data_IF_414886512055
#
_entry.id   IF_414886512055
#
_cell.length_a   1.000
_cell.length_b   1.000
_cell.length_c   1.000
_cell.angle_alpha   90.00
_cell.angle_beta   90.00
_cell.angle_gamma   90.00
#
_symmetry.space_group_name_H-M   'P 1'
#
loop_
_entity.id
_entity.type
_entity.pdbx_description
1 polymer ?
#
# COMPACT_ATOMS: atom_id res chain seq x y z
N UNK A 1 0.89 18.38 65.41
CA UNK A 1 1.22 17.03 64.86
C UNK A 1 0.76 17.03 63.85
N UNK A 2 2.33 17.47 62.73
CA UNK A 2 1.92 17.88 61.40
C UNK A 2 1.77 16.35 60.70
N UNK A 3 0.59 16.38 59.83
CA UNK A 3 0.71 15.03 58.94
C UNK A 3 1.74 15.53 57.54
N UNK A 4 2.59 15.03 56.94
CA UNK A 4 3.60 14.70 56.21
C UNK A 4 2.94 13.83 55.33
N UNK A 5 2.14 14.58 54.10
CA UNK A 5 1.92 13.48 52.99
C UNK A 5 2.77 13.24 52.08
N UNK A 6 3.51 12.34 52.19
CA UNK A 6 4.91 11.85 51.24
C UNK A 6 3.84 11.67 49.55
N UNK A 7 4.37 12.36 49.07
CA UNK A 7 3.79 12.61 47.69
C UNK A 7 4.96 11.78 47.10
N UNK A 8 4.08 10.19 46.98
CA UNK A 8 4.74 9.61 45.63
C UNK A 8 4.42 9.70 44.59
N UNK A 9 5.65 10.58 43.88
CA UNK A 9 5.63 10.64 42.83
C UNK A 9 6.48 9.57 41.78
N UNK A 10 4.97 8.53 41.46
CA UNK A 10 5.65 7.19 40.77
C UNK A 10 6.05 7.58 39.21
N UNK A 11 7.25 7.72 38.81
CA UNK A 11 7.60 7.95 37.71
C UNK A 11 7.31 6.49 37.01
N UNK A 12 6.07 6.58 35.84
CA UNK A 12 5.31 6.18 35.02
C UNK A 12 6.57 6.14 33.69
N UNK A 13 7.66 5.04 34.23
CA UNK A 13 8.54 4.45 33.02
C UNK A 13 7.43 3.99 32.19
N UNK A 14 7.51 4.90 31.34
CA UNK A 14 6.38 4.32 29.96
C UNK A 14 7.49 3.25 29.06
N UNK A 15 7.48 2.01 29.81
CA UNK A 15 7.81 1.06 28.67
C UNK A 15 7.18 1.41 27.67
N UNK A 16 7.09 1.93 26.87
CA UNK A 16 6.34 1.69 25.39
C UNK A 16 6.82 0.88 24.80
N UNK A 17 6.49 -0.26 24.88
CA UNK A 17 7.01 -1.53 23.87
C UNK A 17 6.40 -1.49 23.12
N UNK A 18 6.14 -0.24 22.37
CA UNK A 18 5.67 -0.06 21.08
C UNK A 18 5.97 -1.21 19.96
N UNK A 19 5.69 -2.70 19.84
CA UNK A 19 5.75 -3.28 18.34
C UNK A 19 4.52 -2.20 17.87
N UNK A 20 4.90 -0.73 17.65
CA UNK A 20 4.59 -0.52 16.25
C UNK A 20 5.35 -1.60 14.69
N UNK A 21 4.49 -1.88 14.00
CA UNK A 21 5.69 -2.43 12.98
C UNK A 21 6.87 -1.38 13.11
N UNK A 22 7.79 -1.99 12.63
CA UNK A 22 9.25 -0.86 12.91
C UNK A 22 9.63 -1.25 11.32
N UNK A 23 9.68 -0.04 10.41
CA UNK A 23 10.02 -0.46 9.10
C UNK A 23 11.22 -0.27 8.90
N UNK A 24 12.21 -0.29 10.17
CA UNK A 24 13.47 0.01 10.01
C UNK A 24 14.38 -0.78 8.55
N UNK A 25 14.05 -2.09 7.79
CA UNK A 25 14.53 -2.37 6.80
C UNK A 25 13.64 -2.14 5.39
N UNK A 26 12.77 -1.10 5.64
CA UNK A 26 12.33 -0.50 4.43
C UNK A 26 12.30 0.64 4.14
N UNK A 27 12.95 1.39 2.99
CA UNK A 27 13.01 2.64 2.50
C UNK A 27 11.96 3.10 1.62
N UNK A 28 11.26 4.01 1.79
CA UNK A 28 10.97 5.22 0.83
C UNK A 28 11.61 6.22 0.17
N UNK A 29 11.67 5.96 -0.75
CA UNK A 29 12.35 6.43 -2.02
C UNK A 29 11.52 7.36 -2.84
N UNK A 30 12.05 8.61 -2.63
CA UNK A 30 11.21 9.43 -3.56
C UNK A 30 12.29 10.80 -4.46
N UNK A 31 12.06 11.59 -5.09
CA UNK A 31 12.90 13.16 -5.73
C UNK A 31 12.89 13.93 -5.24
N UNK A 32 12.58 14.23 -4.39
CA UNK A 32 12.95 15.28 -3.03
C UNK A 32 14.26 14.89 -2.43
N UNK A 33 15.60 16.14 -2.44
CA UNK A 33 16.71 15.66 -1.52
C UNK A 33 16.44 15.30 -0.70
N UNK A 34 15.53 15.72 0.35
CA UNK A 34 15.16 15.02 2.04
C UNK A 34 14.03 14.84 2.44
N UNK A 35 13.70 14.13 3.69
CA UNK A 35 12.27 14.37 3.59
C UNK A 35 11.63 15.77 4.29
N UNK A 36 12.33 16.26 4.74
CA UNK A 36 12.15 17.65 5.03
C UNK A 36 11.80 18.68 3.51
N UNK A 37 12.54 18.22 2.61
CA UNK A 37 12.28 18.75 1.34
C UNK A 37 10.74 18.55 0.57
N UNK A 38 10.74 17.23 1.14
CA UNK A 38 9.18 16.40 0.37
C UNK A 38 8.12 17.20 1.28
N UNK A 39 8.11 17.30 2.93
CA UNK A 39 7.26 17.96 3.45
C UNK A 39 6.94 19.29 3.10
N UNK A 40 8.04 20.38 2.38
CA UNK A 40 7.56 21.35 2.35
C UNK A 40 7.65 21.80 0.33
N UNK A 41 7.57 20.97 0.04
CA UNK A 41 7.54 21.13 -2.16
C UNK A 41 6.83 19.87 -2.92
N UNK A 42 6.43 18.66 -1.47
CA UNK A 42 6.23 17.36 -2.51
C UNK A 42 4.40 17.76 -2.38
N UNK A 43 3.89 16.86 -3.41
CA UNK A 43 2.88 16.76 -3.03
C UNK A 43 1.96 16.60 -2.71
N UNK A 44 0.62 16.35 -2.20
CA UNK A 44 -0.07 16.24 -0.71
C UNK A 44 -0.21 15.26 -0.42
N UNK A 45 -0.47 14.53 -1.64
CA UNK A 45 -0.74 12.26 -1.28
C UNK A 45 0.96 11.97 -0.98
N UNK A 46 2.06 12.27 -1.78
CA UNK A 46 3.27 11.81 -1.29
C UNK A 46 3.63 12.48 0.24
N UNK A 47 3.90 13.66 0.58
CA UNK A 47 3.42 14.11 2.04
C UNK A 47 2.99 13.29 2.76
N UNK A 48 1.32 13.15 2.69
CA UNK A 48 0.72 12.36 3.83
C UNK A 48 0.85 10.83 3.83
N UNK A 49 1.38 10.07 2.33
CA UNK A 49 2.20 8.51 2.74
C UNK A 49 3.48 8.76 3.45
N UNK A 50 4.44 10.02 3.10
CA UNK A 50 5.62 10.14 4.19
C UNK A 50 5.60 10.25 5.52
N UNK A 51 4.67 11.04 5.68
CA UNK A 51 4.49 11.20 6.88
C UNK A 51 3.96 9.69 7.66
N UNK A 52 2.93 9.25 7.61
CA UNK A 52 2.48 7.63 7.90
C UNK A 52 3.59 7.36 8.23
N UNK A 53 4.35 6.59 6.82
CA UNK A 53 5.22 5.89 6.91
C UNK A 53 6.19 6.61 8.24
N UNK A 54 6.98 7.48 7.93
CA UNK A 54 7.73 8.12 9.39
C UNK A 54 7.17 7.71 10.81
N UNK A 55 5.95 7.85 10.81
CA UNK A 55 5.16 7.41 12.38
C UNK A 55 5.93 6.14 12.52
N UNK A 56 5.99 4.82 11.76
CA UNK A 56 6.86 3.88 12.04
C UNK A 56 8.46 3.89 12.07
N UNK A 57 8.97 4.25 12.03
CA UNK A 57 10.46 4.83 11.96
C UNK A 57 10.46 4.49 10.70
N UNK A 58 10.40 4.84 9.50
CA UNK A 58 10.38 4.36 7.86
C UNK A 58 12.02 5.22 7.84
N UNK A 59 12.70 5.32 6.88
CA UNK A 59 13.80 6.00 6.43
C UNK A 59 13.45 6.25 4.68
N UNK A 60 13.38 7.54 4.78
CA UNK A 60 13.22 8.30 3.18
C UNK A 60 14.85 8.32 2.50
N UNK A 61 15.07 8.12 1.20
CA UNK A 61 15.80 7.55 0.91
C UNK A 61 15.69 8.98 -0.59
N UNK A 62 16.52 9.83 -0.70
CA UNK A 62 16.37 10.25 -1.77
C UNK A 62 16.84 10.10 -3.11
N UNK A 63 16.46 9.95 -4.68
CA UNK A 63 17.25 9.61 -5.87
C UNK A 63 18.66 10.10 -5.87
N UNK A 64 18.64 11.61 -5.18
CA UNK A 64 20.31 12.31 -5.25
C UNK A 64 21.15 11.27 -4.46
N UNK A 65 20.86 11.06 -3.12
CA UNK A 65 21.49 10.31 -2.31
C UNK A 65 22.15 8.96 -3.24
N UNK A 66 21.02 8.23 -3.71
CA UNK A 66 21.63 6.65 -4.78
C UNK A 66 22.50 7.19 -6.06
N UNK A 67 22.12 8.29 -6.59
CA UNK A 67 23.06 8.94 -7.60
C UNK A 67 24.38 9.29 -7.29
N UNK A 68 24.36 9.88 -6.12
CA UNK A 68 25.61 10.29 -5.34
C UNK A 68 26.41 9.02 -4.68
N UNK A 69 26.15 7.97 -4.80
CA UNK A 69 26.36 6.76 -3.85
C UNK A 69 26.28 6.76 -2.69
N UNK A 70 25.85 7.94 -1.78
CA UNK A 70 25.55 7.88 -0.57
C UNK A 70 24.91 6.94 0.41
N UNK A 71 23.76 7.00 -0.61
CA UNK A 71 22.79 5.55 0.16
C UNK A 71 23.24 4.27 -0.10
N UNK A 72 23.21 3.20 0.95
CA UNK A 72 23.06 1.83 1.01
C UNK A 72 21.87 1.32 0.80
N UNK A 73 21.37 0.32 -0.02
CA UNK A 73 20.37 -0.05 -0.69
C UNK A 73 20.27 -1.37 -0.07
N UNK A 74 21.41 -2.24 0.22
CA UNK A 74 21.94 -3.51 1.15
C UNK A 74 21.19 -3.68 2.43
N UNK A 75 21.13 -2.63 2.98
CA UNK A 75 20.44 -2.48 4.47
C UNK A 75 19.42 -3.00 4.46
N UNK A 76 18.02 -2.76 3.15
CA UNK A 76 16.89 -2.63 3.24
C UNK A 76 16.12 -3.83 2.65
N UNK A 77 14.95 -4.70 2.84
CA UNK A 77 14.42 -5.78 2.49
C UNK A 77 13.78 -5.26 1.25
N UNK A 78 13.01 -4.27 1.04
CA UNK A 78 12.18 -3.34 1.10
C UNK A 78 12.23 -1.86 0.35
N UNK A 79 12.01 -1.20 -0.47
CA UNK A 79 12.11 -0.22 -0.74
C UNK A 79 10.96 0.65 -1.58
N UNK A 80 9.52 1.55 -0.89
CA UNK A 80 8.51 1.66 -1.12
C UNK A 80 8.73 3.38 -2.13
N UNK A 81 8.21 3.51 -3.14
CA UNK A 81 8.03 4.16 -3.88
C UNK A 81 6.66 4.82 -4.35
N UNK A 82 6.64 5.73 -3.70
CA UNK A 82 5.24 6.91 -4.00
C UNK A 82 5.42 8.15 -5.04
N UNK A 83 4.58 8.39 -5.98
CA UNK A 83 5.04 9.05 -7.14
C UNK A 83 3.28 9.70 -7.33
N UNK A 84 2.98 10.85 -7.00
CA UNK A 84 1.70 11.34 -6.96
C UNK A 84 1.86 12.48 -7.60
N UNK A 85 1.41 12.71 -9.52
CA UNK A 85 1.92 14.48 -9.98
C UNK A 85 1.03 14.15 -11.18
N UNK A 86 -0.08 15.55 -10.78
CA UNK A 86 -0.53 16.34 -12.05
C UNK A 86 0.40 16.18 -13.49
N UNK A 87 0.02 16.09 -14.27
CA UNK A 87 0.89 16.42 -15.52
C UNK A 87 -0.08 16.33 -16.80
N UNK A 88 0.55 16.57 -18.51
CA UNK A 88 -0.40 16.41 -19.34
C UNK A 88 -0.30 15.04 -19.84
N UNK A 89 0.83 14.26 -19.49
CA UNK A 89 0.75 12.75 -20.12
C UNK A 89 2.35 12.20 -19.96
N UNK A 90 2.29 10.87 -20.13
CA UNK A 90 3.23 9.94 -19.93
C UNK A 90 4.82 10.58 -20.26
N UNK A 91 4.90 11.04 -21.29
CA UNK A 91 6.22 11.34 -21.32
C UNK A 91 6.66 12.94 -21.03
N UNK A 92 5.45 13.48 -20.53
CA UNK A 92 5.99 14.91 -19.73
C UNK A 92 6.45 14.10 -18.15
N UNK A 93 5.50 13.58 -17.92
CA UNK A 93 5.74 12.75 -16.34
C UNK A 93 7.21 12.30 -16.48
N UNK A 94 7.48 11.40 -17.46
CA UNK A 94 9.07 10.74 -17.61
C UNK A 94 9.94 11.86 -17.40
N UNK A 95 10.06 12.95 -18.07
CA UNK A 95 10.70 13.84 -18.60
C UNK A 95 11.01 15.41 -17.16
N UNK A 96 9.81 15.40 -17.01
CA UNK A 96 9.30 16.29 -15.36
C UNK A 96 9.41 15.92 -13.96
N UNK A 97 8.92 14.39 -13.51
CA UNK A 97 8.75 13.89 -12.65
C UNK A 97 9.78 12.73 -12.59
N UNK A 98 10.07 12.03 -13.23
CA UNK A 98 10.74 10.94 -12.97
C UNK A 98 13.14 11.33 -13.85
N UNK A 99 12.66 12.23 -14.72
CA UNK A 99 14.01 13.09 -15.37
C UNK A 99 14.92 13.38 -14.20
N UNK A 100 15.64 14.20 -14.86
CA UNK A 100 16.86 15.04 -14.46
C UNK A 100 18.03 14.28 -13.97
N UNK A 101 19.12 14.92 -13.85
CA UNK A 101 20.49 14.43 -13.25
C UNK A 101 20.02 13.53 -11.94
N UNK A 102 19.50 13.48 -11.51
CA UNK A 102 19.75 12.84 -9.66
C UNK A 102 18.24 12.30 -9.85
N UNK A 103 17.01 11.95 -11.18
CA UNK A 103 16.35 12.00 -11.07
C UNK A 103 15.71 9.98 -11.05
N UNK A 104 14.75 9.30 -10.94
CA UNK A 104 14.78 7.88 -10.83
C UNK A 104 14.78 7.41 -12.35
N UNK A 105 15.27 7.92 -13.42
CA UNK A 105 15.48 7.83 -14.60
C UNK A 105 16.90 8.10 -14.57
N UNK A 106 17.93 8.49 -14.30
CA UNK A 106 19.06 8.47 -14.31
C UNK A 106 19.59 7.19 -14.46
N UNK A 107 20.63 6.77 -15.01
CA UNK A 107 21.12 5.93 -15.43
C UNK A 107 21.69 4.97 -14.09
N UNK A 108 22.56 5.81 -13.02
CA UNK A 108 23.01 5.20 -11.96
C UNK A 108 21.88 4.92 -11.10
N UNK A 109 21.14 5.49 -10.68
CA UNK A 109 19.75 5.27 -9.99
C UNK A 109 18.89 4.19 -10.60
N UNK A 110 18.53 4.40 -11.47
CA UNK A 110 17.71 3.27 -12.27
C UNK A 110 18.72 1.88 -12.03
N UNK A 111 19.87 1.85 -12.07
CA UNK A 111 20.52 0.80 -12.50
C UNK A 111 20.76 0.45 -10.65
N UNK A 112 21.03 1.06 -9.74
CA UNK A 112 21.07 0.76 -8.44
C UNK A 112 19.77 -0.19 -7.63
N UNK A 113 18.16 0.42 -8.45
CA UNK A 113 17.18 0.06 -7.94
C UNK A 113 16.60 -1.54 -8.94
N UNK A 114 17.40 -1.25 -9.86
CA UNK A 114 17.23 -2.52 -10.59
C UNK A 114 18.23 -3.54 -10.28
N UNK A 115 18.98 -3.26 -9.91
CA UNK A 115 20.28 -4.28 -9.38
C UNK A 115 19.45 -4.75 -8.07
N UNK A 116 18.69 -3.84 -7.14
CA UNK A 116 18.09 -4.11 -5.82
C UNK A 116 17.01 -5.18 -5.93
N UNK A 117 16.60 -4.92 -7.14
CA UNK A 117 15.11 -5.80 -7.68
C UNK A 117 15.65 -7.12 -8.20
N UNK A 118 16.56 -7.11 -8.62
CA UNK A 118 17.37 -8.49 -9.26
C UNK A 118 18.05 -9.40 -8.43
N UNK A 119 18.42 -8.73 -7.36
CA UNK A 119 19.10 -9.14 -6.29
C UNK A 119 17.99 -10.09 -4.65
N UNK A 120 16.56 -9.81 -4.98
CA UNK A 120 15.63 -10.12 -3.88
C UNK A 120 15.48 -8.99 -3.35
N UNK A 121 16.05 -7.72 -3.46
CA UNK A 121 15.06 -6.81 -2.64
C UNK A 121 13.51 -6.30 -3.16
N UNK A 122 12.96 -6.00 -2.47
CA UNK A 122 11.33 -6.32 -3.09
C UNK A 122 10.80 -4.73 -3.23
N UNK A 123 9.64 -4.27 -4.11
CA UNK A 123 9.14 -3.19 -4.50
C UNK A 123 7.70 -2.41 -3.93
N UNK A 124 7.59 -1.97 -3.82
CA UNK A 124 6.11 -1.43 -3.64
C UNK A 124 5.86 -0.21 -4.29
N UNK A 125 5.37 -0.13 -5.26
CA UNK A 125 5.42 0.39 -6.15
C UNK A 125 3.67 1.55 -6.27
N UNK A 126 3.64 2.64 -5.86
CA UNK A 126 2.04 3.04 -5.69
C UNK A 126 2.16 4.11 -6.99
N UNK A 127 0.89 4.79 -7.13
CA UNK A 127 0.27 5.77 -7.64
C UNK A 127 0.40 5.88 -8.87
N UNK A 128 1.61 6.98 -9.56
CA UNK A 128 2.64 6.58 -10.99
C UNK A 128 3.63 6.18 -10.87
N UNK A 129 4.13 5.54 -9.39
CA UNK A 129 5.57 5.10 -9.57
C UNK A 129 5.15 3.31 -10.45
N UNK A 130 3.99 2.87 -10.70
CA UNK A 130 4.02 1.93 -11.50
C UNK A 130 4.49 2.23 -12.62
N UNK A 131 4.98 2.71 -13.10
CA UNK A 131 5.44 3.06 -14.28
C UNK A 131 7.16 2.79 -14.49
N UNK A 132 7.60 2.87 -13.24
CA UNK A 132 8.65 2.74 -13.63
C UNK A 132 9.49 1.24 -13.22
N UNK A 133 8.04 0.22 -13.15
CA UNK A 133 7.83 -1.22 -13.39
C UNK A 133 8.60 -1.64 -15.09
N UNK A 134 8.12 -0.85 -16.09
CA UNK A 134 8.84 -0.76 -17.32
C UNK A 134 10.45 -0.81 -17.65
N UNK A 135 10.65 0.38 -16.78
CA UNK A 135 12.19 1.63 -16.68
C UNK A 135 12.90 0.36 -15.92
N UNK A 136 12.34 -0.43 -14.77
CA UNK A 136 13.33 -1.45 -14.51
C UNK A 136 13.51 -2.56 -14.74
N UNK A 137 12.65 -2.78 -16.36
CA UNK A 137 12.70 -3.74 -17.25
C UNK A 137 11.61 -5.08 -16.72
N UNK A 138 11.00 -4.94 -16.27
CA UNK A 138 10.13 -5.98 -15.36
C UNK A 138 9.04 -6.92 -16.23
N UNK A 139 8.54 -5.91 -16.97
CA UNK A 139 7.67 -5.60 -18.02
C UNK A 139 8.07 -4.46 -19.19
N UNK A 140 7.78 -5.24 -20.53
CA UNK A 140 8.08 -4.62 -21.58
C UNK A 140 7.00 -3.57 -22.16
N UNK A 141 6.19 -3.33 -21.78
CA UNK A 141 5.45 -2.12 -21.72
C UNK A 141 4.79 -1.15 -21.07
N UNK A 142 4.42 0.24 -21.19
CA UNK A 142 4.41 0.88 -20.22
C UNK A 142 2.15 0.44 -19.87
N UNK A 143 2.20 1.18 -18.96
CA UNK A 143 0.58 0.63 -18.01
C UNK A 143 -0.29 1.64 -19.41
N UNK A 144 -1.63 1.07 -19.79
CA UNK A 144 -2.54 1.18 -20.79
C UNK A 144 -3.59 2.11 -20.52
N UNK A 145 -3.59 1.94 -18.66
CA UNK A 145 -4.68 3.30 -18.52
C UNK A 145 -3.87 4.26 -17.41
N UNK A 146 -3.25 5.23 -17.84
CA UNK A 146 -2.57 6.01 -17.18
C UNK A 146 -3.46 7.72 -17.26
N UNK A 147 -3.96 7.89 -16.29
CA UNK A 147 -4.38 9.26 -16.07
C UNK A 147 -3.72 10.40 -15.04
N UNK A 148 -3.12 11.77 -15.61
CA UNK A 148 -2.43 12.83 -14.84
C UNK A 148 -3.55 13.98 -14.58
N UNK A 149 -4.69 13.70 -14.64
CA UNK A 149 -5.77 14.87 -14.55
C UNK A 149 -6.00 15.03 -12.84
N UNK A 150 -5.86 16.76 -12.75
CA UNK A 150 -6.58 16.47 -11.93
C UNK A 150 -8.42 16.54 -11.86
N UNK A 151 -9.06 15.83 -11.35
CA UNK A 151 -10.77 15.14 -11.01
C UNK A 151 -10.97 16.58 -11.21
N UNK A 152 -12.61 16.46 -10.57
CA UNK A 152 -13.61 17.43 -10.29
C UNK A 152 -13.71 16.78 -8.84
N UNK A 153 -14.01 17.44 -8.04
CA UNK A 153 -14.60 17.28 -6.33
C UNK A 153 -16.02 16.20 -6.51
N UNK A 154 -15.13 14.57 -6.68
CA UNK A 154 -16.37 13.84 -6.69
C UNK A 154 -17.33 13.52 -5.54
N UNK A 155 -18.41 13.51 -5.58
CA UNK A 155 -19.28 13.01 -4.32
C UNK A 155 -19.80 11.63 -4.24
N UNK A 156 -18.89 10.26 -5.17
CA UNK A 156 -19.50 9.32 -5.01
C UNK A 156 -17.78 8.69 -3.98
N UNK A 157 -18.45 7.63 -3.59
CA UNK A 157 -17.57 6.99 -2.90
C UNK A 157 -16.69 5.90 -3.99
N UNK A 158 -15.51 5.63 -4.06
CA UNK A 158 -14.81 4.67 -5.01
C UNK A 158 -14.11 3.57 -4.21
N UNK A 159 -14.48 2.52 -5.15
CA UNK A 159 -14.39 0.97 -4.31
C UNK A 159 -13.15 0.72 -4.98
N UNK A 160 -12.58 -0.57 -4.49
CA UNK A 160 -11.82 -1.85 -5.32
C UNK A 160 -12.75 -2.93 -4.92
N UNK A 161 -12.63 -3.34 -6.97
CA UNK A 161 -13.22 -4.98 -6.79
C UNK A 161 -12.24 -5.63 -6.44
N UNK A 162 -12.26 -6.93 -5.83
CA UNK A 162 -10.99 -8.09 -5.46
C UNK A 162 -11.78 -9.13 -6.05
N UNK A 163 -12.42 -9.42 -6.47
CA UNK A 163 -13.36 -10.43 -7.51
C UNK A 163 -13.29 -10.63 -8.58
N UNK A 164 -12.26 -11.10 -9.59
CA UNK A 164 -12.21 -10.56 -11.05
C UNK A 164 -13.14 -11.41 -11.77
N UNK A 165 -13.24 -11.38 -12.82
CA UNK A 165 -13.76 -12.42 -13.31
C UNK A 165 -15.54 -12.25 -13.48
N UNK A 166 -16.36 -11.40 -12.99
CA UNK A 166 -17.71 -11.46 -12.31
C UNK A 166 -18.58 -10.88 -13.86
N UNK A 167 -17.95 -10.19 -14.73
CA UNK A 167 -18.89 -9.88 -15.78
C UNK A 167 -19.68 -11.25 -16.34
N UNK A 168 -20.51 -11.20 -17.59
CA UNK A 168 -21.08 -11.97 -18.25
C UNK A 168 -21.06 -12.78 -18.60
N UNK A 169 -19.67 -12.67 -19.91
CA UNK A 169 -19.12 -13.67 -20.59
C UNK A 169 -17.57 -14.14 -20.67
N UNK A 170 -17.15 -13.35 -18.40
CA UNK A 170 -16.31 -14.60 -18.19
C UNK A 170 -16.41 -15.66 -18.00
N UNK A 171 -15.02 -16.48 -18.29
CA UNK A 171 -15.51 -17.64 -18.79
C UNK A 171 -14.94 -18.75 -17.06
N UNK A 172 -14.21 -17.70 -16.38
CA UNK A 172 -14.26 -17.87 -14.39
C UNK A 172 -13.93 -16.78 -13.49
N UNK A 173 -14.36 -16.78 -12.44
CA UNK A 173 -14.30 -16.37 -11.23
C UNK A 173 -12.88 -16.60 -10.09
N UNK A 174 -12.22 -15.07 -10.06
CA UNK A 174 -10.94 -15.02 -9.31
C UNK A 174 -11.20 -14.39 -8.15
N UNK A 175 -11.55 -15.21 -6.63
CA UNK A 175 -12.07 -14.69 -5.46
C UNK A 175 -10.27 -14.16 -4.61
N UNK A 176 -9.91 -13.34 -4.75
CA UNK A 176 -9.06 -13.01 -3.93
C UNK A 176 -9.11 -12.23 -2.70
N UNK A 177 -10.33 -12.00 -2.16
CA UNK A 177 -10.84 -11.58 -0.82
C UNK A 177 -10.03 -12.14 0.28
N UNK A 178 -9.50 -13.48 0.43
CA UNK A 178 -8.76 -13.91 1.30
C UNK A 178 -7.34 -13.93 1.25
N UNK A 179 -6.86 -13.36 -0.08
CA UNK A 179 -5.32 -12.36 0.05
C UNK A 179 -4.90 -11.75 1.18
N UNK A 180 -3.90 -12.34 1.73
CA UNK A 180 -2.92 -11.23 2.49
C UNK A 180 -2.81 -9.96 2.33
N UNK A 181 -2.32 -9.36 1.60
CA UNK A 181 -2.74 -8.45 1.08
C UNK A 181 -4.25 -7.16 1.59
N UNK A 182 -5.20 -7.80 1.86
CA UNK A 182 -6.88 -7.72 2.33
C UNK A 182 -7.02 -8.14 3.86
N UNK A 183 -5.90 -8.46 4.48
CA UNK A 183 -6.31 -8.93 5.72
C UNK A 183 -6.85 -7.71 6.59
N UNK A 184 -8.00 -7.84 7.52
CA UNK A 184 -8.37 -6.94 8.26
C UNK A 184 -8.84 -5.45 7.70
N UNK A 185 -8.94 -5.43 6.12
CA UNK A 185 -9.59 -4.66 5.44
C UNK A 185 -11.60 -5.04 5.63
N UNK A 186 -12.33 -4.33 5.84
CA UNK A 186 -14.00 -5.01 6.18
C UNK A 186 -14.16 -5.14 4.57
N UNK A 187 -14.69 -6.00 3.93
CA UNK A 187 -15.36 -5.67 2.17
C UNK A 187 -17.20 -6.08 2.53
N UNK A 188 -17.54 -5.55 1.07
CA UNK A 188 -19.11 -5.63 1.22
C UNK A 188 -19.30 -6.35 0.00
N UNK A 189 -20.19 -7.16 -0.11
CA UNK A 189 -20.63 -7.82 -1.27
C UNK A 189 -21.81 -7.51 -1.94
N UNK A 190 -21.17 -7.23 -3.32
CA UNK A 190 -22.55 -6.85 -4.37
C UNK A 190 -22.86 -7.96 -5.44
N UNK A 191 -23.70 -7.05 -6.59
CA UNK A 191 -24.03 -8.00 -7.60
C UNK A 191 -24.29 -7.87 -8.76
N UNK A 192 -23.51 -8.47 -9.52
CA UNK A 192 -23.45 -7.85 -10.97
C UNK A 192 -25.17 -8.37 -11.50
N UNK A 193 -25.27 -7.67 -12.69
CA UNK A 193 -27.23 -7.98 -13.33
C UNK A 193 -26.92 -9.50 -13.53
N UNK A 194 -26.33 -10.17 -14.42
CA UNK A 194 -25.72 -11.28 -14.31
C UNK A 194 -25.33 -12.73 -13.38
N UNK A 195 -26.20 -11.89 -11.89
CA UNK A 195 -26.52 -12.93 -10.70
C UNK A 195 -24.74 -12.82 -10.15
N UNK A 196 -23.51 -12.67 -10.80
CA UNK A 196 -22.00 -13.58 -9.89
C UNK A 196 -22.15 -12.19 -8.98
N UNK A 197 -21.78 -12.87 -7.80
CA UNK A 197 -21.49 -11.76 -6.83
C UNK A 197 -19.83 -11.56 -6.72
N UNK A 198 -19.44 -10.06 -6.36
CA UNK A 198 -18.31 -9.89 -6.11
C UNK A 198 -18.29 -8.91 -4.67
N UNK A 199 -16.89 -8.81 -4.42
CA UNK A 199 -16.63 -7.95 -3.23
C UNK A 199 -15.95 -6.36 -3.52
N UNK A 200 -15.81 -5.72 -2.74
CA UNK A 200 -15.67 -4.30 -3.00
C UNK A 200 -15.24 -3.66 -1.51
N UNK A 201 -14.40 -2.91 -1.26
CA UNK A 201 -13.88 -2.17 -0.23
C UNK A 201 -13.76 -1.06 -0.67
N UNK A 202 -14.08 0.02 0.43
CA UNK A 202 -13.82 1.60 0.16
C UNK A 202 -12.85 1.97 0.18
N UNK A 203 -12.00 2.89 -0.65
CA UNK A 203 -10.42 3.50 -0.60
C UNK A 203 -10.53 5.51 -0.23
N UNK A 204 -11.67 5.63 -1.15
CA UNK A 204 -11.45 7.22 -1.28
C UNK A 204 -12.93 7.63 -1.06
N UNK A 205 -13.76 8.49 -0.24
CA UNK A 205 -14.72 8.64 0.26
C UNK A 205 -15.34 10.61 -0.83
N UNK A 206 -16.31 11.10 -0.25
CA UNK A 206 -16.45 12.18 -1.66
C UNK A 206 -15.25 13.14 -1.32
N UNK A 207 -15.06 14.16 -2.47
CA UNK A 207 -14.90 15.03 -2.34
C UNK A 207 -12.87 14.76 -2.60
N UNK A 208 -12.79 13.65 -3.16
CA UNK A 208 -11.35 13.19 -3.83
C UNK A 208 -11.64 14.32 -5.35
N UNK A 209 -10.02 14.60 -5.37
CA UNK A 209 -10.21 15.42 -6.86
C UNK A 209 -8.90 14.93 -7.99
N UNK A 210 -8.30 13.87 -7.33
CA UNK A 210 -7.12 13.26 -8.34
C UNK A 210 -7.89 12.22 -9.12
N UNK A 211 -7.51 11.63 -10.27
CA UNK A 211 -7.70 10.76 -11.53
C UNK A 211 -6.65 10.40 -11.55
N UNK A 212 -5.49 9.59 -10.71
CA UNK A 212 -4.53 8.95 -11.30
C UNK A 212 -4.01 7.67 -11.42
N UNK A 213 -4.74 7.05 -12.27
CA UNK A 213 -4.51 5.92 -12.44
C UNK A 213 -3.19 5.59 -12.98
N UNK A 214 -2.99 4.18 -13.13
CA UNK A 214 -1.54 3.94 -13.27
C UNK A 214 -1.28 2.02 -13.35
N UNK A 215 -2.06 1.66 -14.77
CA UNK A 215 -2.59 0.20 -14.27
C UNK A 215 -2.46 -0.49 -15.78
N UNK A 216 -2.13 -1.50 -15.59
CA UNK A 216 -1.93 -2.54 -17.19
C UNK A 216 -3.84 -3.32 -17.01
N UNK A 217 -4.50 -2.85 -18.34
CA UNK A 217 -5.00 -3.87 -18.81
C UNK A 217 -4.48 -5.02 -19.43
N UNK A 218 -4.23 -6.34 -18.54
CA UNK A 218 -3.64 -7.13 -18.85
C UNK A 218 -4.23 -8.07 -20.24
N UNK A 219 -5.99 -7.92 -20.17
CA UNK A 219 -6.54 -8.60 -21.70
C UNK A 219 -6.10 -7.67 -22.47
N UNK A 220 -5.92 -6.61 -22.96
CA UNK A 220 -5.67 -5.95 -24.23
C UNK A 220 -3.91 -6.04 -24.04
N UNK A 221 -2.97 -6.01 -23.32
CA UNK A 221 -1.97 -5.97 -23.03
C UNK A 221 -1.20 -7.56 -23.51
N UNK A 222 -1.89 -8.32 -23.55
CA UNK A 222 -1.69 -9.97 -23.63
C UNK A 222 -1.43 -9.96 -25.10
N UNK A 223 -0.38 -10.52 -25.67
CA UNK A 223 -0.35 -11.45 -27.21
C UNK A 223 -0.04 -12.04 -27.56
N UNK A 224 -0.43 -13.41 -26.15
CA UNK A 224 -0.60 -14.48 -26.08
C UNK A 224 -1.08 -15.26 -27.35
N UNK A 225 -1.33 -16.97 -27.08
CA UNK A 225 -2.30 -17.83 -27.95
C UNK A 225 -3.61 -17.44 -27.48
N UNK A 226 -3.98 -16.67 -26.20
CA UNK A 226 -5.45 -17.00 -25.53
C UNK A 226 -5.17 -15.05 -25.84
N UNK A 227 -5.99 -15.01 -26.81
CA UNK A 227 -6.66 -13.85 -27.09
C UNK A 227 -7.76 -13.56 -26.50
N UNK A 228 -8.01 -12.30 -25.87
CA UNK A 228 -9.11 -11.50 -24.97
C UNK A 228 -9.64 -12.36 -23.75
N UNK A 229 -10.12 -11.80 -23.47
CA UNK A 229 -10.88 -12.05 -21.79
C UNK A 229 -11.57 -13.60 -21.16
N UNK A 230 -12.13 -14.19 -22.76
CA UNK A 230 -12.95 -14.82 -22.62
C UNK A 230 -12.20 -16.31 -22.80
N UNK A 231 -10.86 -16.52 -22.65
CA UNK A 231 -9.94 -17.79 -22.70
C UNK A 231 -9.64 -18.15 -21.23
N UNK A 232 -10.74 -19.41 -21.22
CA UNK A 232 -10.22 -19.75 -19.68
C UNK A 232 -8.66 -19.75 -18.85
N UNK A 233 -7.49 -19.65 -19.96
CA UNK A 233 -6.56 -20.30 -19.02
C UNK A 233 -5.75 -18.94 -19.28
N UNK A 234 -5.82 -17.85 -19.88
CA UNK A 234 -5.67 -16.57 -19.54
C UNK A 234 -5.33 -15.76 -18.39
N UNK A 235 -5.73 -16.06 -17.91
CA UNK A 235 -5.03 -15.62 -16.20
C UNK A 235 -4.01 -16.49 -15.81
N UNK A 236 -3.85 -17.69 -15.81
CA UNK A 236 -2.82 -18.75 -15.83
C UNK A 236 -1.54 -18.51 -16.92
N UNK A 237 -1.90 -17.69 -18.03
CA UNK A 237 -0.53 -17.68 -19.04
C UNK A 237 -0.17 -16.21 -18.66
N UNK A 238 -0.67 -15.00 -18.74
CA UNK A 238 -0.17 -13.72 -18.06
C UNK A 238 0.73 -14.42 -16.70
N UNK A 239 0.28 -15.09 -15.89
CA UNK A 239 1.24 -15.68 -14.73
C UNK A 239 2.68 -16.34 -15.38
N UNK A 240 2.03 -17.22 -16.38
CA UNK A 240 3.71 -17.68 -16.95
C UNK A 240 4.09 -16.93 -17.48
N UNK A 241 3.69 -15.95 -18.03
CA UNK A 241 4.64 -14.81 -19.46
C UNK A 241 5.17 -13.68 -18.28
N UNK A 242 4.65 -13.54 -16.94
CA UNK A 242 4.87 -12.23 -16.18
C UNK A 242 5.28 -12.59 -15.21
N UNK A 243 4.60 -13.63 -14.44
CA UNK A 243 4.90 -14.07 -13.20
C UNK A 243 4.02 -12.65 -12.09
N UNK A 244 3.20 -12.35 -12.65
CA UNK A 244 1.69 -11.35 -11.84
C UNK A 244 0.35 -11.59 -12.18
N UNK A 245 0.32 -11.61 -10.74
CA UNK A 245 -1.33 -11.99 -10.08
C UNK A 245 -1.88 -10.41 -10.03
N UNK A 246 -2.76 -10.31 -11.32
CA UNK A 246 -4.00 -9.15 -11.22
C UNK A 246 -4.91 -9.51 -9.45
N UNK A 247 -5.01 -8.34 -8.64
CA UNK A 247 -5.40 -8.81 -7.25
C UNK A 247 -6.27 -7.84 -7.19
N UNK A 248 -6.86 -6.77 -7.84
CA UNK A 248 -7.88 -5.69 -7.52
C UNK A 248 -8.14 -5.12 -8.60
N UNK A 249 -9.20 -4.03 -9.17
CA UNK A 249 -9.51 -3.31 -10.07
C UNK A 249 -10.80 -2.75 -9.89
N UNK A 250 -11.29 -1.88 -10.45
CA UNK A 250 -13.05 -0.90 -10.56
C UNK A 250 -13.70 -1.70 -10.85
N UNK A 251 -14.66 -1.60 -9.72
CA UNK A 251 -15.79 -2.10 -9.96
C UNK A 251 -16.63 -2.14 -11.18
N UNK A 252 -16.60 -0.98 -11.75
CA UNK A 252 -18.01 -0.74 -13.29
C UNK A 252 -16.79 -0.79 -14.48
N UNK A 253 -15.21 -1.60 -14.55
CA UNK A 253 -14.49 -1.60 -15.63
C UNK A 253 -14.64 -3.23 -15.98
N UNK A 254 -15.18 -3.16 -17.40
CA UNK A 254 -15.09 -4.70 -17.87
C UNK A 254 -14.28 -5.15 -18.21
N UNK A 255 -13.01 -5.22 -17.42
CA UNK A 255 -11.69 -6.04 -17.44
C UNK A 255 -11.66 -6.86 -16.55
N UNK A 256 -11.42 -8.20 -16.77
CA UNK A 256 -11.43 -9.17 -16.40
C UNK A 256 -10.70 -9.33 -15.11
N UNK A 257 -8.95 -8.77 -15.88
CA UNK A 257 -7.89 -9.53 -15.41
C UNK A 257 -7.02 -8.11 -15.47
N UNK A 258 -7.65 -6.72 -15.41
CA UNK A 258 -7.04 -5.50 -14.98
C UNK A 258 -6.12 -5.27 -13.45
N UNK A 259 -5.05 -5.04 -14.03
CA UNK A 259 -3.72 -5.04 -12.45
C UNK A 259 -3.88 -3.87 -12.04
N UNK A 260 -4.83 -2.93 -11.24
CA UNK A 260 -4.91 -1.49 -11.03
C UNK A 260 -4.35 -2.08 -9.56
N UNK A 261 -4.48 -3.38 -8.60
CA UNK A 261 -3.37 -3.94 -7.81
C UNK A 261 -3.00 -4.98 -8.15
N UNK A 262 -1.43 -5.41 -7.99
CA UNK A 262 -1.55 -6.80 -8.65
C UNK A 262 0.35 -6.93 -7.98
N UNK A 263 0.58 -8.21 -7.67
CA UNK A 263 1.39 -8.94 -7.01
C UNK A 263 2.12 -9.28 -8.66
N UNK A 264 3.60 -9.17 -8.37
CA UNK A 264 4.88 -9.49 -9.67
C UNK A 264 5.54 -10.63 -8.67
N UNK A 265 5.39 -11.62 -8.65
CA UNK A 265 6.61 -12.49 -7.92
C UNK A 265 7.54 -12.77 -8.38
N UNK A 266 8.69 -13.31 -7.58
CA UNK A 266 9.83 -13.17 -8.24
C UNK A 266 10.29 -14.82 -9.05
N UNK A 267 11.32 -14.36 -10.29
CA UNK A 267 11.34 -14.90 -11.54
C UNK A 267 12.87 -15.07 -11.52
N UNK A 268 13.54 -15.64 -12.49
CA UNK A 268 14.83 -16.06 -13.28
C UNK A 268 15.65 -14.90 -13.24
N UNK A 269 15.01 -13.70 -13.71
CA UNK A 269 15.76 -12.31 -13.81
C UNK A 269 16.04 -11.71 -12.20
N UNK A 270 14.75 -11.40 -11.71
CA UNK A 270 14.44 -10.71 -10.57
C UNK A 270 13.98 -11.82 -9.45
N UNK A 271 14.81 -11.43 -8.33
CA UNK A 271 14.67 -12.76 -7.09
C UNK A 271 13.95 -11.78 -6.36
N UNK A 272 13.38 -10.51 -6.41
CA UNK A 272 12.60 -9.85 -5.44
C UNK A 272 11.22 -9.74 -6.21
N UNK A 273 10.19 -9.89 -4.77
CA UNK A 273 9.17 -9.37 -5.13
C UNK A 273 8.57 -7.90 -5.88
N UNK A 274 7.20 -7.68 -6.21
CA UNK A 274 7.01 -6.41 -6.26
C UNK A 274 5.55 -6.32 -6.28
N UNK A 275 5.04 -5.40 -5.21
CA UNK A 275 3.60 -5.15 -5.49
C UNK A 275 3.35 -3.75 -6.09
N UNK A 276 2.20 -3.60 -6.97
CA UNK A 276 1.52 -2.40 -7.70
C UNK A 276 0.39 -1.68 -7.05
N UNK A 277 0.26 -1.09 -6.83
CA UNK A 277 -0.95 0.04 -6.88
C UNK A 277 -1.27 1.20 -7.80
N UNK A 278 -2.15 0.91 -8.76
CA UNK A 278 -2.36 2.18 -9.38
C UNK A 278 -3.47 2.35 -9.93
N UNK A 279 -4.76 1.99 -8.64
CA UNK A 279 -5.51 2.46 -8.91
C UNK A 279 -5.81 4.27 -8.37
N UNK A 280 -6.59 5.17 -9.10
CA UNK A 280 -6.26 6.18 -8.52
C UNK A 280 -7.41 6.78 -7.33
N UNK A 281 -8.11 6.01 -6.67
CA UNK A 281 -8.92 5.76 -5.56
C UNK A 281 -7.57 5.71 -4.22
N UNK A 282 -6.45 5.30 -4.38
CA UNK A 282 -5.20 5.19 -3.59
C UNK A 282 -4.77 6.79 -3.36
N UNK A 283 -5.68 7.30 -2.64
CA UNK A 283 -5.86 9.24 -2.23
C UNK A 283 -5.87 9.21 -0.92
N UNK A 284 -4.44 9.80 -0.64
CA UNK A 284 -3.54 9.72 0.56
C UNK A 284 -4.53 10.57 1.37
N UNK A 285 -4.44 11.95 1.17
CA UNK A 285 -4.79 13.12 1.29
C UNK A 285 -5.85 13.98 1.01
N UNK A 286 -6.67 13.85 0.06
CA UNK A 286 -8.10 14.13 -0.56
C UNK A 286 -8.05 15.34 -0.26
N UNK A 287 -7.17 16.29 -0.98
CA UNK A 287 -7.73 17.67 -1.06
C UNK A 287 -7.16 18.85 0.55
N UNK A 288 -5.93 18.04 0.99
CA UNK A 288 -6.26 18.71 2.37
C UNK A 288 -7.15 18.51 3.41
N UNK A 289 -7.91 17.43 2.82
CA UNK A 289 -8.92 17.22 4.13
C UNK A 289 -8.40 15.36 3.86
N UNK A 290 -8.29 14.54 5.47
CA UNK A 290 -8.26 12.82 5.25
C UNK A 290 -9.47 12.71 4.50
N UNK A 291 -9.15 11.45 3.84
CA UNK A 291 -10.28 10.56 3.32
C UNK A 291 -10.76 9.92 4.53
N UNK A 292 -12.20 9.84 4.41
CA UNK A 292 -12.88 9.15 5.78
C UNK A 292 -12.66 7.36 5.28
N UNK A 293 -12.10 7.02 4.26
CA UNK A 293 -11.58 5.87 3.93
C UNK A 293 -9.71 5.37 4.43
N UNK A 294 -9.23 6.38 4.71
CA UNK A 294 -8.07 6.26 5.06
C UNK A 294 -6.91 5.59 5.64
N UNK A 295 -7.72 4.59 6.74
CA UNK A 295 -7.93 3.59 7.19
C UNK A 295 -7.64 2.48 6.47
N UNK A 296 -8.34 2.31 5.57
CA UNK A 296 -7.72 1.44 4.71
C UNK A 296 -7.12 1.21 3.61
N UNK A 297 -6.27 2.99 2.91
CA UNK A 297 -5.32 2.87 2.59
C UNK A 297 -4.01 2.42 3.44
N UNK A 298 -4.13 2.54 4.35
CA UNK A 298 -3.03 2.61 5.37
C UNK A 298 -3.04 1.17 5.75
N UNK A 299 -3.81 0.44 5.68
CA UNK A 299 -3.97 -1.57 6.03
C UNK A 299 -3.49 -1.86 4.61
N UNK A 300 -3.88 -1.64 3.73
CA UNK A 300 -3.37 -1.62 2.32
C UNK A 300 -1.92 -1.46 2.29
N UNK A 301 -1.44 -0.62 2.35
CA UNK A 301 0.07 -0.12 2.29
C UNK A 301 0.79 -1.44 3.15
N UNK A 302 0.42 -1.14 4.83
CA UNK A 302 0.91 -1.96 5.43
C UNK A 302 0.55 -3.65 5.27
N UNK A 303 -0.25 -3.63 5.14
CA UNK A 303 -0.14 -5.44 4.33
C UNK A 303 0.82 -5.59 3.47
N UNK A 304 0.57 -4.86 2.25
CA UNK A 304 1.93 -4.66 1.48
C UNK A 304 3.21 -4.61 1.66
N UNK A 305 3.72 -3.65 2.31
CA UNK A 305 5.13 -3.74 2.87
C UNK A 305 5.24 -4.55 4.07
N UNK A 306 4.42 -5.38 4.62
CA UNK A 306 4.49 -6.84 5.57
C UNK A 306 4.91 -7.95 4.61
N UNK A 307 4.19 -8.13 3.59
CA UNK A 307 4.18 -9.18 2.76
C UNK A 307 5.26 -8.77 2.15
N UNK A 308 6.08 -8.30 1.40
CA UNK A 308 7.02 -7.70 1.00
C UNK A 308 8.67 -7.40 1.23
N UNK A 309 8.08 -7.81 3.26
CA UNK A 309 9.06 -7.34 4.02
C UNK A 309 9.08 -7.60 5.41
N UNK A 310 8.62 -8.87 5.55
CA UNK A 310 7.69 -9.07 7.12
C UNK A 310 8.62 -9.04 8.16
N UNK A 311 9.55 -9.47 7.39
CA UNK A 311 11.21 -9.09 9.04
C UNK A 311 11.60 -7.70 9.33
N UNK A 312 10.61 -6.75 8.24
CA UNK A 312 11.20 -5.24 8.40
C UNK A 312 9.94 -4.71 9.15
N UNK A 313 8.85 -5.21 9.34
CA UNK A 313 7.51 -4.87 9.95
C UNK A 313 6.89 -5.39 11.63
N UNK A 314 7.71 -5.73 12.08
CA UNK A 314 7.92 -5.81 13.52
C UNK A 314 7.47 -7.36 13.91
N UNK A 315 7.15 -7.09 14.82
CA UNK A 315 7.55 -9.35 15.40
C UNK A 315 6.18 -9.83 15.45
N UNK A 316 6.04 -10.79 14.49
CA UNK A 316 4.21 -11.53 14.08
C UNK A 316 3.93 -11.76 15.66
N UNK A 317 2.72 -10.90 15.50
CA UNK A 317 1.68 -11.07 17.19
C UNK A 317 1.84 -12.75 17.46
N UNK A 318 2.21 -12.82 18.55
CA UNK A 318 2.55 -14.13 19.28
C UNK A 318 1.05 -14.01 19.29
N UNK A 319 -0.08 -15.22 19.20
CA UNK A 319 -1.62 -15.39 19.42
C UNK A 319 -1.60 -15.98 20.79
N UNK A 320 -1.73 -15.48 21.70
CA UNK A 320 -2.39 -16.31 23.05
C UNK A 320 -3.82 -16.75 22.73
N UNK A 321 -3.93 -17.67 23.90
CA UNK A 321 -5.50 -17.85 23.68
C UNK A 321 -6.19 -17.09 24.68
N UNK A 322 -7.33 -16.77 24.58
CA UNK A 322 -8.19 -15.60 25.08
C UNK A 322 -8.41 -16.06 26.60
N UNK A 323 -8.33 -17.26 26.79
CA UNK A 323 -8.60 -17.67 28.41
C UNK A 323 -7.00 -17.25 29.09
N UNK A 324 -6.09 -16.61 28.66
CA UNK A 324 -5.21 -16.15 29.70
C UNK A 324 -4.95 -14.82 29.38
N UNK A 325 -5.67 -13.76 28.88
CA UNK A 325 -6.23 -12.22 28.96
C UNK A 325 -6.80 -12.11 29.93
N UNK A 326 -6.33 -11.29 30.65
CA UNK A 326 -7.00 -10.40 32.08
C UNK A 326 -7.90 -9.46 31.78
N UNK A 327 -6.77 -8.59 30.67
CA UNK A 327 -7.23 -7.36 30.44
C UNK A 327 -7.10 -6.99 29.40
N UNK A 328 -7.92 -5.63 28.20
CA UNK A 328 -7.80 -5.48 27.09
C UNK A 328 -8.08 -4.46 26.99
N UNK A 329 -7.48 -3.21 26.80
CA UNK A 329 -7.66 -1.37 26.80
C UNK A 329 -7.28 -0.96 25.39
N UNK A 330 -7.89 -0.18 24.56
CA UNK A 330 -7.96 0.57 23.55
C UNK A 330 -7.04 1.69 23.36
N UNK A 331 -6.67 2.04 22.33
CA UNK A 331 -6.24 3.62 22.13
C UNK A 331 -6.18 3.33 21.24
N UNK A 332 -5.97 4.95 20.74
CA UNK A 332 -5.92 5.66 19.35
C UNK A 332 -4.70 5.52 18.82
N UNK A 333 -4.46 5.77 17.23
CA UNK A 333 -3.27 5.60 16.85
C UNK A 333 -1.76 6.86 17.83
N UNK A 334 -2.98 8.10 18.05
CA UNK A 334 -2.07 8.67 18.88
C UNK A 334 -1.62 8.70 20.04
N UNK A 335 -1.60 7.20 20.77
CA UNK A 335 -1.65 7.00 21.81
C UNK A 335 -3.23 7.36 23.23
N UNK A 336 -4.17 7.77 22.65
CA UNK A 336 -4.97 8.50 23.50
C UNK A 336 -6.39 6.93 23.85
N UNK A 337 -6.02 6.97 25.10
CA UNK A 337 -7.35 5.73 25.38
C UNK A 337 -8.67 6.11 25.02
N UNK A 338 -9.36 4.93 24.50
CA UNK A 338 -10.66 4.96 24.37
C UNK A 338 -11.38 4.04 24.76
N UNK A 339 -11.73 4.17 26.17
CA UNK A 339 -12.86 3.28 27.21
C UNK A 339 -13.96 2.36 26.12
N UNK A 340 -14.94 2.97 25.21
CA UNK A 340 -15.71 2.25 24.28
C UNK A 340 -15.59 2.43 23.04
N UNK A 341 -14.61 2.01 22.57
CA UNK A 341 -14.90 2.00 20.85
C UNK A 341 -15.43 1.62 20.27
N UNK A 342 -16.74 2.76 19.93
CA UNK A 342 -18.02 2.30 19.15
C UNK A 342 -17.96 2.95 17.61
N UNK A 343 -16.77 3.05 17.21
CA UNK A 343 -16.32 3.82 15.94
C UNK A 343 -15.54 2.73 14.89
N UNK A 344 -16.20 2.34 13.73
CA UNK A 344 -15.05 1.90 12.92
C UNK A 344 -14.13 2.53 13.01
N UNK A 345 -12.66 1.83 13.31
CA UNK A 345 -11.72 2.42 13.43
C UNK A 345 -10.31 1.57 13.17
N UNK A 346 -9.47 2.19 13.25
CA UNK A 346 -8.04 1.48 13.39
C UNK A 346 -7.75 1.65 14.94
N UNK A 347 -7.14 0.74 16.06
CA UNK A 347 -6.92 1.10 16.99
C UNK A 347 -6.07 0.55 17.73
N UNK A 348 -5.27 0.71 18.75
CA UNK A 348 -3.85 -0.04 19.28
C UNK A 348 -4.95 -1.05 20.58
N UNK A 349 -4.94 -2.03 20.13
CA UNK A 349 -5.40 -3.04 21.23
C UNK A 349 -4.16 -3.64 22.36
N UNK A 350 -4.12 -2.89 23.43
CA UNK A 350 -3.04 -3.75 24.37
C UNK A 350 -3.88 -4.35 25.58
N UNK A 351 -3.68 -5.65 25.21
CA UNK A 351 -3.93 -7.00 25.90
C UNK A 351 -2.82 -7.38 27.19
N UNK A 352 -3.79 -7.81 28.42
CA UNK A 352 -2.47 -8.32 29.56
C UNK A 352 -2.87 -9.31 30.07
N UNK A 353 -1.68 -10.84 29.67
CA UNK A 353 -2.07 -11.65 30.74
C UNK A 353 -2.15 -11.84 32.07
N UNK A 354 -2.47 -13.12 32.46
CA UNK A 354 -2.40 -13.63 33.95
C UNK A 354 -1.51 -13.20 34.62
N UNK A 355 -0.04 -13.73 33.82
CA UNK A 355 1.22 -13.32 34.38
C UNK A 355 2.22 -11.94 34.18
N UNK A 356 1.06 -10.83 33.87
CA UNK A 356 1.74 -9.65 33.54
C UNK A 356 2.14 -9.27 32.30
N UNK A 357 2.15 -10.10 31.62
CA UNK A 357 3.03 -9.65 30.14
C UNK A 357 1.77 -9.10 29.38
N UNK A 358 2.18 -8.32 28.51
CA UNK A 358 1.60 -7.10 27.82
C UNK A 358 1.83 -7.12 26.59
N UNK A 359 0.74 -7.52 26.01
CA UNK A 359 0.61 -7.50 24.56
C UNK A 359 0.00 -7.10 23.78
N UNK A 360 0.48 -5.80 22.66
CA UNK A 360 0.26 -4.61 21.84
C UNK A 360 0.06 -5.13 20.42
N UNK A 361 -1.26 -4.99 19.74
CA UNK A 361 -1.50 -4.87 18.43
C UNK A 361 -2.40 -3.92 18.13
N UNK A 362 -2.39 -3.82 16.50
CA UNK A 362 -3.39 -3.11 15.59
C UNK A 362 -4.91 -3.71 15.64
N UNK A 363 -5.77 -3.80 15.41
CA UNK A 363 -6.76 -4.23 15.60
C UNK A 363 -8.06 -2.87 14.61
N UNK A 364 -8.37 -3.20 13.90
CA UNK A 364 -9.44 -2.71 13.14
C UNK A 364 -11.27 -2.91 13.97
N UNK A 365 -11.64 -1.94 14.44
CA UNK A 365 -12.85 -2.52 15.25
C UNK A 365 -14.01 -1.98 14.46
N UNK A 366 -14.98 -3.00 14.16
CA UNK A 366 -16.65 -2.44 13.45
C UNK A 366 -17.39 -1.95 14.73
N UNK A 367 -18.07 -1.48 14.42
CA UNK A 367 -19.49 -1.01 14.80
C UNK A 367 -20.07 -2.33 14.98
N UNK A 368 -20.19 -2.66 16.23
CA UNK A 368 -21.41 -3.54 16.22
C UNK A 368 -22.47 -2.89 16.33
N UNK A 369 -23.77 -3.37 15.31
CA UNK A 369 -24.81 -3.11 15.40
C UNK A 369 -25.52 -3.45 16.83
#
# INVERSE_FOLDING_TARGET
>A
MKKITSLILASIVSAAATHAADFDKIAMVGSYASYEELLSAGDDDEIAAAQWFNNYEGTYISTAEIADGTADLSQYKALWIAIDRVTTDINTFRSECLGGEKGFLNETVKTAITNFYKNGGNLLLTNHACILLKDFGRIDRDPENVTFAEGVDNQDVIDVNVVLGTWADAPQTYDHSGDPLYEGITMETAQRPNGKEYKIFHMTGPGWKEDHNCFWHFDDAYDGPATGNTDPNHYKELYNLWQVTPLGMWPHIEDYYGGAIARWDANDTYKGKCITIGIACYEWNQNNTKNQYQGNIELLTYNALNEIAPDGTGAAVETIADDEIVSTTYYTLQGIEVKNPSQNGLYIRKQTTKEGKAIVDKVMLDAQN
#
